data_IF_722765727880
#
_entry.id   IF_722765727880
#
_cell.length_a   1.000
_cell.length_b   1.000
_cell.length_c   1.000
_cell.angle_alpha   90.00
_cell.angle_beta   90.00
_cell.angle_gamma   90.00
#
_symmetry.space_group_name_H-M   'P 1'
#
loop_
_entity.id
_entity.type
_entity.pdbx_description
1 polymer ?
#
# COMPACT_ATOMS: atom_id res chain seq x y z
N UNK A 1 1.40 -3.59 -20.11
CA UNK A 1 1.76 -2.78 -18.93
C UNK A 1 0.37 -2.10 -18.08
N UNK A 2 -0.26 -1.31 -19.13
CA UNK A 2 -2.15 -0.95 -18.59
C UNK A 2 -2.89 -2.30 -18.07
N UNK A 3 -2.57 -3.67 -18.73
CA UNK A 3 -3.43 -4.34 -18.10
C UNK A 3 -2.77 -5.04 -16.72
N UNK A 4 -1.91 -4.93 -16.27
CA UNK A 4 -0.89 -5.44 -14.91
C UNK A 4 -1.84 -4.17 -13.98
N UNK A 5 -1.30 -3.01 -13.54
CA UNK A 5 -1.94 -1.94 -13.40
C UNK A 5 -3.56 -2.28 -13.03
N UNK A 6 -4.55 -2.33 -14.03
CA UNK A 6 -5.59 -2.67 -13.88
C UNK A 6 -5.93 -3.79 -12.67
N UNK A 7 -5.34 -5.07 -12.68
CA UNK A 7 -5.67 -6.33 -12.14
C UNK A 7 -4.93 -6.01 -10.85
N UNK A 8 -3.93 -5.08 -10.88
CA UNK A 8 -3.69 -4.40 -9.19
C UNK A 8 -4.57 -3.85 -8.49
N UNK A 9 -5.23 -2.86 -9.66
CA UNK A 9 -6.07 -2.10 -9.15
C UNK A 9 -7.89 -2.54 -8.58
N UNK A 10 -7.78 -3.71 -9.50
CA UNK A 10 -9.30 -4.68 -8.99
C UNK A 10 -9.06 -5.57 -7.69
N UNK A 11 -7.72 -5.70 -7.92
CA UNK A 11 -7.06 -7.13 -6.53
C UNK A 11 -6.70 -6.17 -5.30
N UNK A 12 -6.73 -4.66 -5.30
CA UNK A 12 -6.25 -3.62 -4.24
C UNK A 12 -6.75 -4.41 -2.96
N UNK A 13 -7.92 -4.14 -2.63
CA UNK A 13 -8.29 -5.00 -1.11
C UNK A 13 -7.58 -6.36 -0.84
N UNK A 14 -7.41 -6.92 -1.90
CA UNK A 14 -7.10 -8.42 -1.77
C UNK A 14 -5.30 -8.64 -1.51
N UNK A 15 -4.69 -7.49 -2.47
CA UNK A 15 -3.50 -7.58 -2.23
C UNK A 15 -2.72 -7.05 -1.26
N UNK A 16 -3.43 -6.03 -0.56
CA UNK A 16 -3.43 -5.03 0.55
C UNK A 16 -3.25 -5.46 1.99
N UNK A 17 -3.05 -6.09 3.28
CA UNK A 17 -3.78 -6.15 4.34
C UNK A 17 -3.86 -5.28 5.28
N UNK A 18 -3.58 -3.62 4.51
CA UNK A 18 -4.03 -2.58 5.26
C UNK A 18 -4.63 -1.68 4.57
N UNK A 19 -5.64 -0.79 5.18
CA UNK A 19 -6.18 0.59 4.52
C UNK A 19 -5.01 1.22 4.21
N UNK A 20 -5.42 1.98 2.96
CA UNK A 20 -4.12 3.15 2.62
C UNK A 20 -4.44 4.12 3.39
N UNK A 21 -5.37 4.64 4.09
CA UNK A 21 -5.82 6.04 4.78
C UNK A 21 -5.38 6.13 6.16
N UNK A 22 -5.35 4.64 6.55
CA UNK A 22 -4.63 4.71 8.29
C UNK A 22 -3.47 4.29 8.59
N UNK A 23 -3.28 4.62 9.54
CA UNK A 23 -1.62 4.78 10.51
C UNK A 23 -2.06 3.12 11.25
N UNK A 24 -1.00 2.38 10.23
CA UNK A 24 -1.07 0.71 10.91
C UNK A 24 0.16 0.71 11.45
N UNK A 25 1.19 1.71 11.54
CA UNK A 25 2.29 1.42 12.21
C UNK A 25 3.39 2.58 12.55
N UNK A 26 4.91 2.32 13.10
CA UNK A 26 4.96 3.60 13.18
C UNK A 26 5.63 4.60 12.32
N UNK A 27 5.54 5.74 12.00
CA UNK A 27 6.00 6.49 11.24
C UNK A 27 7.72 6.43 10.62
N UNK A 28 8.09 6.25 9.42
CA UNK A 28 9.06 6.50 8.35
C UNK A 28 9.91 4.87 9.34
N UNK A 29 8.98 3.96 9.56
CA UNK A 29 9.86 2.39 8.98
C UNK A 29 10.19 2.27 8.21
N UNK A 30 11.48 1.38 8.07
CA UNK A 30 12.13 0.85 6.91
C UNK A 30 11.39 0.10 6.17
N UNK A 31 11.85 -0.38 4.84
CA UNK A 31 10.86 -1.87 4.49
C UNK A 31 10.96 -3.03 4.91
N UNK A 32 9.70 -3.36 5.14
CA UNK A 32 10.17 -4.60 5.76
C UNK A 32 8.85 -5.89 4.91
N UNK A 33 8.79 -7.34 5.83
CA UNK A 33 7.88 -8.14 5.13
C UNK A 33 6.66 -7.36 5.31
N UNK A 34 6.07 -6.85 6.45
CA UNK A 34 5.09 -6.30 6.65
C UNK A 34 4.44 -5.44 6.41
N UNK A 35 5.74 -4.50 5.97
CA UNK A 35 5.85 -2.95 5.04
C UNK A 35 6.46 -2.67 3.94
N UNK A 36 6.42 -3.59 2.63
CA UNK A 36 7.08 -3.80 1.72
C UNK A 36 7.99 -2.66 0.96
N UNK A 37 7.46 -1.27 1.18
CA UNK A 37 7.86 0.34 1.10
C UNK A 37 7.92 1.01 1.71
N UNK A 38 7.44 0.26 2.97
CA UNK A 38 8.12 0.83 4.72
C UNK A 38 6.85 1.57 4.80
N UNK A 39 6.68 2.37 5.96
CA UNK A 39 5.39 3.68 6.42
C UNK A 39 5.69 5.04 5.83
N UNK A 40 5.03 5.79 5.65
CA UNK A 40 5.28 7.40 5.77
C UNK A 40 5.35 8.02 6.90
N UNK A 41 5.76 9.52 7.09
CA UNK A 41 5.84 10.31 7.83
C UNK A 41 4.72 10.24 9.12
N UNK A 42 2.98 9.57 8.80
CA UNK A 42 1.98 9.50 9.67
C UNK A 42 1.89 7.86 9.93
N UNK A 43 2.92 6.85 9.34
CA UNK A 43 2.55 5.65 9.64
C UNK A 43 2.13 5.06 8.72
N UNK A 44 0.97 5.00 7.43
CA UNK A 44 0.15 4.33 6.83
C UNK A 44 1.46 3.86 5.70
N UNK A 45 1.06 2.59 5.59
CA UNK A 45 1.88 2.01 4.29
C UNK A 45 2.14 2.48 3.08
N UNK A 46 3.12 2.19 2.96
CA UNK A 46 3.26 3.21 1.39
C UNK A 46 2.66 1.88 0.42
N UNK A 47 2.88 0.50 0.64
CA UNK A 47 2.68 -0.44 -0.47
C UNK A 47 1.25 -0.42 -0.58
N UNK A 48 0.38 -0.42 0.09
CA UNK A 48 -1.23 0.22 0.35
C UNK A 48 -1.40 1.07 -0.61
N UNK A 49 -1.09 2.42 -0.59
CA UNK A 49 -1.13 3.30 -0.87
C UNK A 49 -0.63 3.16 -2.27
N UNK A 50 -0.06 2.56 -3.09
CA UNK A 50 0.61 2.34 -4.30
C UNK A 50 -0.46 1.91 -5.01
N UNK A 51 -1.31 0.48 -4.52
CA UNK A 51 -1.55 -0.71 -4.86
C UNK A 51 -3.02 0.13 -5.36
N UNK A 52 -3.34 0.90 -4.25
CA UNK A 52 -5.06 1.94 -3.76
C UNK A 52 -4.60 2.84 -4.80
N UNK A 53 -4.04 3.56 -5.15
CA UNK A 53 -3.38 4.74 -6.03
C UNK A 53 -3.54 4.35 -7.75
N UNK A 54 -3.78 3.15 -7.63
CA UNK A 54 -4.10 2.53 -9.04
C UNK A 54 -5.37 2.21 -9.47
N UNK A 55 -6.37 2.07 -8.57
CA UNK A 55 -7.96 2.55 -8.45
C UNK A 55 -8.48 3.66 -8.67
N UNK A 56 -7.85 4.90 -8.81
CA UNK A 56 -8.10 6.31 -8.57
C UNK A 56 -7.24 7.05 -9.60
#
# INVERSE_FOLDING_TARGET
>A
MVLFVIILAIFAPLLTPYDPTKSVALSLQPPSWEHPFGTNKIGQDMWSRVVYGART
#
